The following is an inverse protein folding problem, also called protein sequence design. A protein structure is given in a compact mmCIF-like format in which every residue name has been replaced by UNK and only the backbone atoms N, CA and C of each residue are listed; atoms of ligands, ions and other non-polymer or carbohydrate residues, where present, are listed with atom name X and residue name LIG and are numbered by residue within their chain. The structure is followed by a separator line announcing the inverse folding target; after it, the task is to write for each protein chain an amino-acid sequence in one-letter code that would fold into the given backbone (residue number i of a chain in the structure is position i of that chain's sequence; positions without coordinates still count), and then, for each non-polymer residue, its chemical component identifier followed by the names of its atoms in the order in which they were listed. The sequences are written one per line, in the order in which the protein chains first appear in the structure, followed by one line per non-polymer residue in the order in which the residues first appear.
data_IF_332164882485
#
_entry.id   IF_332164882485
#
_cell.length_a   1.000
_cell.length_b   1.000
_cell.length_c   1.000
_cell.angle_alpha   90.00
_cell.angle_beta   90.00
_cell.angle_gamma   90.00
#
_symmetry.space_group_name_H-M   'P 1'
#
loop_
_entity.id
_entity.type
_entity.pdbx_description
1 polymer ?
#
# COMPACT_ATOMS: atom_id res chain seq x y z
N UNK A 1 -21.41 7.55 -4.82
CA UNK A 1 -21.45 8.20 -3.34
C UNK A 1 -20.11 8.00 -2.77
N UNK A 2 -18.97 6.93 -2.60
CA UNK A 2 -18.01 6.65 -2.49
C UNK A 2 -17.13 7.63 -2.91
N UNK A 3 -16.81 8.30 -3.79
CA UNK A 3 -16.03 9.32 -4.66
C UNK A 3 -16.21 10.08 -3.22
N UNK A 4 -17.69 10.78 -3.20
CA UNK A 4 -18.29 12.11 -2.96
C UNK A 4 -17.76 12.04 -1.50
N UNK A 5 -17.90 10.87 -0.87
CA UNK A 5 -17.51 10.27 0.87
C UNK A 5 -16.15 10.55 0.55
N UNK A 6 -15.09 9.61 0.04
CA UNK A 6 -13.63 10.33 -0.13
C UNK A 6 -13.29 11.80 -0.05
N UNK A 7 -13.69 12.36 -1.11
CA UNK A 7 -13.28 13.80 -1.04
C UNK A 7 -13.75 14.45 0.03
N UNK A 8 -15.21 14.13 1.02
CA UNK A 8 -15.25 14.97 2.31
C UNK A 8 -14.45 14.37 3.01
N UNK A 9 -14.00 13.51 3.58
CA UNK A 9 -13.11 12.66 4.42
C UNK A 9 -11.66 13.24 4.20
N UNK A 10 -11.29 13.53 2.75
CA UNK A 10 -10.38 13.90 2.67
C UNK A 10 -9.94 16.08 3.06
N UNK A 11 -10.90 16.12 2.93
CA UNK A 11 -11.04 17.58 3.32
C UNK A 11 -11.26 18.07 4.49
N UNK A 12 -11.62 17.12 5.24
CA UNK A 12 -12.54 17.42 6.08
C UNK A 12 -11.64 16.73 7.37
N UNK A 13 -11.30 15.80 7.53
CA UNK A 13 -10.83 14.45 8.12
C UNK A 13 -12.23 13.83 8.76
N UNK A 14 -12.17 12.47 9.29
CA UNK A 14 -13.02 11.74 9.62
C UNK A 14 -14.36 12.69 10.67
N UNK A 15 -13.27 13.27 11.73
CA UNK A 15 -14.37 13.59 12.89
C UNK A 15 -14.81 14.67 12.43
N UNK A 16 -14.61 15.80 11.81
CA UNK A 16 -15.47 16.70 11.44
C UNK A 16 -16.46 16.51 10.07
N UNK A 17 -16.02 15.65 9.38
CA UNK A 17 -16.84 15.34 8.21
C UNK A 17 -18.36 14.78 8.93
N UNK A 18 -19.35 15.09 7.96
CA UNK A 18 -20.84 14.83 8.18
C UNK A 18 -21.22 14.50 7.14
N UNK A 19 -22.55 13.13 7.31
CA UNK A 19 -23.03 12.43 6.14
C UNK A 19 -23.97 13.25 5.70
N UNK A 20 -24.39 14.74 5.91
CA UNK A 20 -25.47 15.88 5.81
C UNK A 20 -24.20 16.58 4.56
N UNK A 21 -22.66 16.51 5.00
CA UNK A 21 -21.93 16.69 3.42
C UNK A 21 -21.72 16.31 2.69
N UNK A 22 -21.58 14.79 2.41
CA UNK A 22 -21.33 13.46 1.90
C UNK A 22 -22.82 13.69 1.09
N UNK A 23 -23.54 13.32 1.33
CA UNK A 23 -24.81 13.45 0.88
C UNK A 23 -24.99 14.43 -0.07
N UNK A 24 -24.74 15.82 0.16
CA UNK A 24 -25.42 17.11 -0.67
C UNK A 24 -23.90 16.65 -1.70
N UNK A 25 -22.73 16.53 -1.53
CA UNK A 25 -21.72 16.13 -2.54
C UNK A 25 -22.24 15.25 -3.50
N UNK A 26 -22.56 13.96 -2.88
CA UNK A 26 -23.26 12.76 -3.79
C UNK A 26 -24.31 13.05 -4.30
N UNK A 27 -25.35 14.35 -4.32
CA UNK A 27 -26.59 14.48 -4.79
C UNK A 27 -27.58 13.16 -4.64
N UNK A 28 -27.23 12.90 -3.54
CA UNK A 28 -28.63 11.87 -3.18
C UNK A 28 -29.41 11.90 -2.19
N UNK A 29 -30.54 11.30 -1.70
CA UNK A 29 -31.80 11.26 -0.53
C UNK A 29 -30.58 10.99 0.63
N UNK A 30 -31.23 11.49 1.85
CA UNK A 30 -30.36 11.00 2.96
C UNK A 30 -30.90 9.30 2.77
N UNK A 31 -32.46 8.66 2.72
CA UNK A 31 -33.06 7.49 2.88
C UNK A 31 -32.41 6.73 1.68
N UNK A 32 -31.57 6.86 0.63
CA UNK A 32 -30.50 6.39 -0.22
C UNK A 32 -29.13 6.04 0.62
N UNK A 33 -28.34 7.37 0.99
CA UNK A 33 -27.49 7.32 1.44
C UNK A 33 -27.56 6.32 2.61
N UNK A 34 -28.33 6.19 3.73
CA UNK A 34 -28.65 5.18 5.11
C UNK A 34 -28.67 3.51 4.76
N UNK A 35 -29.92 3.67 3.21
CA UNK A 35 -29.65 2.44 3.09
C UNK A 35 -28.63 1.44 2.20
N UNK A 36 -27.49 2.48 2.14
CA UNK A 36 -26.64 1.50 1.57
C UNK A 36 -25.13 1.53 2.76
N UNK A 37 -25.19 2.79 4.04
CA UNK A 37 -24.01 2.64 4.68
C UNK A 37 -25.20 3.36 5.91
N UNK A 38 -25.00 2.34 7.12
CA UNK A 38 -25.56 2.66 8.33
C UNK A 38 -25.35 3.97 9.18
N UNK A 39 -24.13 4.16 8.93
CA UNK A 39 -23.04 5.10 9.91
C UNK A 39 -22.17 5.89 8.89
N UNK A 40 -21.67 6.90 9.75
CA UNK A 40 -20.34 7.52 9.05
C UNK A 40 -19.47 6.45 9.12
N UNK A 41 -18.71 5.58 10.14
CA UNK A 41 -17.75 4.15 10.34
C UNK A 41 -18.28 3.93 9.26
N UNK A 42 -19.22 2.82 8.90
CA UNK A 42 -19.30 2.06 7.56
C UNK A 42 -18.92 2.99 6.76
N UNK A 43 -19.31 4.09 6.25
CA UNK A 43 -19.17 4.59 4.79
C UNK A 43 -17.66 4.70 4.90
N UNK A 44 -16.85 5.53 6.09
CA UNK A 44 -15.39 5.42 5.91
C UNK A 44 -14.39 4.40 5.34
N UNK A 45 -15.00 3.34 6.17
CA UNK A 45 -13.98 2.03 6.37
C UNK A 45 -14.56 0.97 4.67
N UNK A 46 -15.33 1.61 4.31
CA UNK A 46 -16.12 1.59 2.50
C UNK A 46 -15.22 2.15 1.70
N UNK A 47 -14.65 3.34 2.16
CA UNK A 47 -13.90 4.10 1.34
C UNK A 47 -12.43 3.45 0.91
N UNK A 48 -12.18 3.44 2.59
CA UNK A 48 -10.92 2.22 2.70
C UNK A 48 -10.84 1.34 1.98
N UNK A 49 -11.45 0.17 2.06
CA UNK A 49 -11.27 -0.86 1.64
C UNK A 49 -11.54 -1.09 0.03
N UNK A 50 -12.47 0.20 -0.90
CA UNK A 50 -12.26 0.63 -1.74
C UNK A 50 -10.74 0.83 -2.56
N UNK A 51 -10.35 1.44 -1.80
CA UNK A 51 -8.83 2.13 -2.37
C UNK A 51 -7.77 0.98 -2.26
N UNK A 52 -7.55 -0.03 -1.03
CA UNK A 52 -6.93 -0.75 -0.84
C UNK A 52 -7.30 -2.10 -1.64
N UNK A 53 -8.55 -2.30 -1.84
CA UNK A 53 -8.96 -3.11 -3.17
C UNK A 53 -8.20 -3.13 -4.27
N UNK A 54 -8.80 -1.56 -5.24
CA UNK A 54 -7.61 -0.92 -6.30
C UNK A 54 -6.41 -0.93 -6.31
N UNK A 55 -5.57 -0.93 -5.21
CA UNK A 55 -4.24 -1.13 -5.07
C UNK A 55 -3.73 -2.62 -5.07
N UNK A 56 -4.61 -3.68 -4.54
CA UNK A 56 -4.32 -4.75 -4.17
C UNK A 56 -4.43 -5.43 -6.01
N UNK A 57 -5.41 -5.13 -6.47
CA UNK A 57 -5.82 -5.19 -8.20
C UNK A 57 -4.87 -4.91 -9.31
N UNK A 58 -4.13 -3.71 -9.04
CA UNK A 58 -3.29 -3.36 -9.75
C UNK A 58 -2.09 -4.00 -9.38
N UNK A 59 -1.63 -4.56 -8.24
CA UNK A 59 -0.31 -5.69 -7.80
C UNK A 59 -0.48 -6.86 -8.44
N UNK A 60 -2.05 -7.60 -8.10
CA UNK A 60 -2.30 -8.68 -8.61
C UNK A 60 -2.06 -9.11 -10.33
N UNK A 61 -2.20 -7.66 -10.86
CA UNK A 61 -2.24 -7.66 -12.34
C UNK A 61 -0.61 -7.75 -13.16
N UNK A 62 0.27 -7.59 -12.50
CA UNK A 62 1.61 -7.38 -12.60
C UNK A 62 2.02 -8.97 -12.48
N UNK A 63 2.88 -9.36 -13.91
CA UNK A 63 2.64 -10.77 -13.98
C UNK A 63 4.51 -11.13 -13.27
N UNK A 64 4.40 -12.29 -12.40
CA UNK A 64 5.52 -12.62 -12.62
C UNK A 64 6.58 -12.86 -13.88
N UNK A 65 7.94 -12.25 -13.50
CA UNK A 65 8.81 -12.50 -14.85
C UNK A 65 9.77 -14.08 -13.82
N UNK A 66 9.48 -15.08 -14.83
CA UNK A 66 10.20 -16.21 -14.56
C UNK A 66 11.26 -16.07 -14.53
N UNK A 67 11.90 -16.89 -12.92
CA UNK A 67 13.69 -16.67 -13.28
C UNK A 67 14.39 -15.34 -12.99
N UNK A 68 13.24 -14.60 -12.12
CA UNK A 68 13.68 -12.99 -12.42
C UNK A 68 12.99 -12.29 -11.11
N UNK A 69 13.01 -12.87 -9.68
CA UNK A 69 12.38 -12.57 -8.72
C UNK A 69 12.40 -11.21 -8.99
N UNK A 70 13.79 -10.60 -8.80
CA UNK A 70 14.26 -9.23 -8.86
C UNK A 70 13.35 -8.02 -9.75
N UNK A 71 12.94 -8.90 -10.88
CA UNK A 71 12.24 -7.83 -11.78
C UNK A 71 10.69 -7.85 -11.16
N UNK A 72 10.24 -8.84 -10.64
CA UNK A 72 9.06 -9.15 -10.12
C UNK A 72 8.50 -8.20 -8.74
N UNK A 73 9.71 -8.18 -8.06
CA UNK A 73 9.98 -7.14 -6.62
C UNK A 73 9.98 -5.83 -7.05
N UNK A 74 10.54 -5.36 -8.09
CA UNK A 74 10.98 -4.40 -8.38
C UNK A 74 9.50 -3.74 -9.10
N UNK A 75 8.50 -4.56 -9.80
CA UNK A 75 7.42 -3.96 -10.81
C UNK A 75 6.45 -3.97 -9.21
N UNK A 76 6.76 -4.61 -8.48
CA UNK A 76 5.52 -4.68 -7.39
C UNK A 76 5.98 -3.22 -6.57
N UNK A 77 7.12 -3.36 -6.32
CA UNK A 77 7.23 -1.93 -5.31
C UNK A 77 7.32 -0.63 -6.06
N UNK A 78 8.01 -0.09 -6.87
CA UNK A 78 6.94 1.03 -7.98
C UNK A 78 5.43 0.91 -7.97
N UNK A 79 4.98 -0.29 -8.14
CA UNK A 79 3.23 -0.08 -8.14
C UNK A 79 2.81 0.51 -6.68
N UNK A 80 3.51 0.06 -5.71
CA UNK A 80 2.95 -0.28 -4.34
C UNK A 80 3.49 1.26 -3.79
N UNK A 81 4.51 1.39 -3.98
CA UNK A 81 5.26 2.90 -3.34
C UNK A 81 4.35 3.96 -4.30
N UNK A 82 3.93 3.79 -5.16
CA UNK A 82 3.02 5.21 -6.25
C UNK A 82 2.13 5.27 -5.94
N UNK A 83 1.55 4.15 -5.23
CA UNK A 83 0.12 3.79 -4.31
C UNK A 83 0.43 4.96 -3.38
N UNK A 84 0.89 4.28 -2.51
CA UNK A 84 1.60 4.74 -0.79
C UNK A 84 1.96 6.00 -0.75
N UNK A 85 2.42 6.39 -1.71
CA UNK A 85 2.77 7.89 -1.80
C UNK A 85 1.72 8.79 -2.35
N UNK A 86 0.61 8.57 -3.38
CA UNK A 86 -0.02 9.16 -3.86
C UNK A 86 -1.15 10.22 -2.76
N UNK A 87 -1.51 11.32 -3.25
CA UNK A 87 -2.36 12.58 -2.01
C UNK A 87 -3.45 11.89 -1.60
N UNK A 88 -4.29 11.34 -2.23
CA UNK A 88 -5.58 10.53 -1.82
C UNK A 88 -4.96 8.94 -0.59
N UNK A 89 -4.00 8.37 -0.61
CA UNK A 89 -3.44 7.23 -0.08
C UNK A 89 -2.94 7.96 1.51
N UNK A 90 -2.32 8.85 0.91
CA UNK A 90 -1.23 10.01 2.29
C UNK A 90 -2.28 10.33 3.06
N UNK A 91 -3.04 10.98 2.45
CA UNK A 91 -4.15 11.78 2.95
C UNK A 91 -5.59 11.02 4.08
N UNK A 92 -6.01 9.71 3.42
CA UNK A 92 -5.97 8.56 3.76
C UNK A 92 -5.30 7.84 5.33
N UNK A 93 -4.32 7.60 4.96
CA UNK A 93 -3.75 7.31 6.30
C UNK A 93 -2.92 8.05 7.09
N UNK A 94 -2.83 9.85 6.95
CA UNK A 94 -3.53 10.50 7.86
C UNK A 94 -4.39 10.97 8.65
N UNK A 95 -5.39 10.29 8.43
CA UNK A 95 -6.90 10.29 8.91
C UNK A 95 -6.59 8.75 9.76
N UNK A 96 -6.76 8.16 9.03
CA UNK A 96 -6.42 6.39 10.13
C UNK A 96 -5.90 6.78 11.03
N UNK A 97 -4.37 7.53 10.98
CA UNK A 97 -3.35 7.33 11.95
C UNK A 97 -4.23 8.27 13.20
N UNK A 98 -4.82 9.36 13.00
CA UNK A 98 -4.92 10.66 13.57
C UNK A 98 -6.24 9.63 14.69
N UNK A 99 -7.19 9.44 14.12
CA UNK A 99 -8.48 8.61 14.67
C UNK A 99 -8.11 7.42 15.23
N UNK A 100 -7.25 6.52 15.00
CA UNK A 100 -6.81 4.93 15.41
C UNK A 100 -6.87 4.90 17.30
N UNK A 101 -6.32 5.71 17.90
CA UNK A 101 -6.67 5.73 19.39
C UNK A 101 -8.31 5.89 19.95
N UNK A 102 -9.04 6.93 18.97
CA UNK A 102 -10.44 6.73 19.40
C UNK A 102 -11.06 5.91 18.62
N UNK A 103 -10.97 5.09 17.21
CA UNK A 103 -11.61 4.28 16.32
C UNK A 103 -10.57 2.80 15.99
N UNK A 104 -10.46 2.03 17.03
CA UNK A 104 -9.55 1.45 16.91
C UNK A 104 -10.03 0.26 15.66
N UNK A 105 -11.41 0.00 15.38
CA UNK A 105 -11.83 -0.90 14.67
C UNK A 105 -11.88 -0.70 13.08
N UNK A 106 -11.80 0.91 13.05
CA UNK A 106 -11.54 1.11 12.00
C UNK A 106 -9.81 1.20 11.26
N UNK A 107 -8.95 1.59 12.37
CA UNK A 107 -7.62 1.24 12.25
C UNK A 107 -7.54 -0.20 11.68
N UNK A 108 -8.09 -0.92 12.80
CA UNK A 108 -7.73 -2.78 12.06
C UNK A 108 -8.04 -2.72 10.84
N UNK A 109 -9.52 -2.19 10.25
CA UNK A 109 -9.83 -2.42 9.11
C UNK A 109 -9.19 -1.70 8.08
N UNK A 110 -8.29 -1.00 7.92
CA UNK A 110 -7.43 -0.62 7.28
C UNK A 110 -5.65 -1.53 7.13
N UNK A 111 -5.34 -1.81 8.22
CA UNK A 111 -4.34 -2.45 7.99
C UNK A 111 -5.06 -3.97 7.90
N UNK A 112 -6.26 -4.56 7.72
CA UNK A 112 -6.29 -5.79 7.39
C UNK A 112 -6.37 -5.84 5.46
N UNK A 113 -7.15 -4.64 5.17
CA UNK A 113 -7.68 -4.57 3.97
C UNK A 113 -6.81 -3.87 3.06
N UNK A 114 -5.42 -3.31 3.39
CA UNK A 114 -4.33 -2.68 2.92
C UNK A 114 -2.97 -3.08 3.20
N UNK A 115 -2.36 -2.85 4.17
CA UNK A 115 -0.93 -3.05 4.52
C UNK A 115 -0.64 -5.26 4.51
N UNK A 116 -1.70 -5.66 5.52
CA UNK A 116 -1.62 -7.24 5.19
C UNK A 116 -1.92 -7.94 4.14
N UNK A 117 -2.68 -7.56 2.84
CA UNK A 117 -3.45 -7.98 1.63
C UNK A 117 -2.06 -8.30 1.03
N UNK A 118 -1.19 -6.47 0.56
CA UNK A 118 -0.30 -6.07 -0.18
C UNK A 118 1.23 -7.32 0.55
N UNK A 119 1.43 -7.71 1.91
CA UNK A 119 2.58 -8.37 2.43
C UNK A 119 2.18 -9.57 1.93
N UNK A 120 0.78 -10.56 2.34
CA UNK A 120 0.43 -11.52 1.34
C UNK A 120 0.54 -12.06 0.32
N UNK A 121 0.02 -11.28 -0.51
CA UNK A 121 0.75 -11.35 -1.95
C UNK A 121 2.19 -10.86 -2.47
N UNK A 122 3.33 -10.28 -1.67
CA UNK A 122 4.62 -10.71 -1.89
C UNK A 122 5.15 -12.03 -1.27
N UNK A 123 4.20 -12.04 0.11
CA UNK A 123 4.45 -13.59 0.46
C UNK A 123 4.77 -14.82 -0.79
N UNK A 124 3.12 -14.92 -1.21
CA UNK A 124 2.99 -16.10 -2.36
C UNK A 124 4.39 -15.89 -3.26
N UNK A 125 4.23 -14.58 -3.86
CA UNK A 125 5.63 -14.23 -4.84
C UNK A 125 6.53 -14.65 -4.56
N UNK A 126 7.37 -14.58 -3.01
CA UNK A 126 8.76 -15.01 -2.90
C UNK A 126 8.48 -16.51 -2.39
N UNK A 127 7.64 -17.06 -2.28
CA UNK A 127 7.63 -18.70 -1.58
C UNK A 127 7.61 -19.46 -3.06
N UNK A 128 6.80 -18.93 -4.11
CA UNK A 128 7.01 -19.68 -5.22
C UNK A 128 8.75 -19.51 -6.13
N UNK A 129 9.56 -17.89 -5.80
CA UNK A 129 10.87 -17.33 -6.17
C UNK A 129 11.69 -18.79 -5.02
N UNK A 130 11.53 -19.05 -4.36
CA UNK A 130 12.07 -19.73 -3.00
C UNK A 130 12.47 -21.01 -3.43
N UNK A 131 11.02 -21.63 -3.81
CA UNK A 131 10.31 -23.30 -4.37
C UNK A 131 11.57 -23.29 -5.62
N UNK A 132 11.77 -22.06 -6.45
CA UNK A 132 12.60 -22.54 -7.74
C UNK A 132 13.60 -22.01 -7.43
N UNK A 133 14.40 -21.74 -6.78
CA UNK A 133 15.68 -21.89 -5.77
C UNK A 133 16.31 -20.54 -5.94
N UNK A 134 15.62 -19.45 -6.69
CA UNK A 134 15.98 -18.20 -6.65
C UNK A 134 16.07 -17.11 -5.58
N UNK A 135 15.79 -17.25 -4.38
CA UNK A 135 15.94 -16.67 -3.18
C UNK A 135 16.08 -18.12 -2.07
N UNK A 136 16.84 -17.67 -0.78
CA UNK A 136 16.60 -18.25 0.29
C UNK A 136 16.66 -17.07 1.24
N UNK A 137 15.00 -17.80 2.26
CA UNK A 137 14.73 -17.28 2.90
C UNK A 137 14.37 -18.05 4.16
N UNK A 138 14.89 -19.43 4.03
CA UNK A 138 14.94 -19.97 5.84
C UNK A 138 15.25 -20.02 6.47
N UNK A 139 15.98 -18.84 6.61
CA UNK A 139 16.27 -17.88 7.99
C UNK A 139 15.45 -17.57 8.86
N UNK A 140 14.29 -16.61 7.75
CA UNK A 140 13.67 -15.45 8.56
C UNK A 140 12.37 -16.28 8.26
N UNK A 141 11.90 -17.04 7.51
CA UNK A 141 10.21 -17.67 6.82
C UNK A 141 9.50 -16.12 5.79
N UNK A 142 8.85 -17.00 5.08
CA UNK A 142 7.81 -16.25 3.78
C UNK A 142 7.77 -14.96 4.54
N UNK A 143 6.87 -15.19 5.79
CA UNK A 143 6.23 -14.18 6.38
C UNK A 143 6.78 -12.91 6.30
N UNK A 144 8.36 -12.92 6.97
CA UNK A 144 8.76 -12.23 7.55
C UNK A 144 9.80 -11.45 6.68
N UNK A 145 9.97 -12.47 5.41
CA UNK A 145 10.78 -11.72 4.35
C UNK A 145 9.69 -11.23 3.45
N UNK A 146 8.23 -10.99 3.50
CA UNK A 146 7.83 -10.28 2.49
C UNK A 146 7.23 -8.95 3.70
N UNK A 147 7.18 -8.83 4.76
CA UNK A 147 7.31 -7.90 5.68
C UNK A 147 8.68 -7.05 5.22
N UNK A 148 9.37 -7.37 5.60
CA UNK A 148 10.67 -6.90 5.48
C UNK A 148 10.77 -5.81 4.00
N UNK A 149 10.37 -6.89 3.10
CA UNK A 149 10.79 -6.30 2.10
C UNK A 149 9.83 -5.13 1.58
N UNK A 150 8.88 -5.08 1.91
CA UNK A 150 7.55 -4.29 2.11
C UNK A 150 8.13 -3.07 2.99
N UNK A 151 8.60 -3.58 3.82
CA UNK A 151 9.29 -1.93 4.59
C UNK A 151 9.98 -1.65 4.30
N UNK A 152 11.40 -2.41 3.42
CA UNK A 152 12.24 -1.48 2.52
C UNK A 152 11.23 -0.22 1.78
N UNK A 153 10.56 -1.07 0.93
CA UNK A 153 10.08 -0.22 -0.13
C UNK A 153 9.35 1.32 0.27
N UNK A 154 8.78 1.03 1.50
CA UNK A 154 7.77 2.07 1.72
C UNK A 154 8.54 2.64 2.63
N UNK A 155 9.53 2.90 3.41
CA UNK A 155 9.82 3.53 4.83
C UNK A 155 10.26 5.34 4.25
N UNK A 156 11.53 4.88 3.87
CA UNK A 156 11.58 6.53 2.87
C UNK A 156 10.75 7.03 2.42
N UNK A 157 10.51 6.96 1.05
CA UNK A 157 9.45 7.71 0.53
C UNK A 157 8.19 8.29 1.07
N UNK A 158 7.74 7.15 1.80
CA UNK A 158 6.45 7.20 2.69
C UNK A 158 6.50 8.61 3.68
N UNK A 159 7.72 8.45 4.61
CA UNK A 159 8.21 9.18 5.39
C UNK A 159 8.28 10.71 5.16
N UNK A 160 9.26 10.92 3.87
CA UNK A 160 9.57 11.93 3.43
C UNK A 160 8.43 12.69 3.04
N UNK A 161 7.32 11.78 2.14
CA UNK A 161 5.99 12.55 1.64
C UNK A 161 5.11 12.57 2.85
N UNK A 162 5.10 12.46 3.49
CA UNK A 162 4.13 12.51 4.92
C UNK A 162 4.98 13.89 6.08
N UNK A 163 6.09 14.31 5.87
CA UNK A 163 6.63 15.16 6.61
C UNK A 163 6.59 16.41 5.78
N UNK A 164 6.91 16.03 4.25
CA UNK A 164 6.83 17.62 3.21
C UNK A 164 5.44 17.27 2.41
N UNK A 165 4.58 17.60 2.84
CA UNK A 165 3.40 17.25 2.17
C UNK A 165 3.30 18.32 0.82
N UNK A 166 3.96 18.85 0.57
CA UNK A 166 4.14 20.31 -0.24
C UNK A 166 4.86 19.59 -1.63
N UNK A 167 5.87 18.54 -1.48
CA UNK A 167 6.78 17.91 -2.10
C UNK A 167 5.77 16.88 -2.62
N UNK A 168 6.11 16.38 -4.08
CA UNK A 168 5.53 15.21 -4.68
C UNK A 168 6.95 14.49 -4.99
N UNK A 169 7.37 12.81 -4.80
CA UNK A 169 8.54 12.53 -5.13
C UNK A 169 8.51 12.04 -6.61
N UNK A 170 9.16 12.68 -7.75
CA UNK A 170 9.64 12.31 -8.74
C UNK A 170 9.71 10.67 -9.07
N UNK A 171 9.16 10.50 -10.66
CA UNK A 171 9.48 8.87 -10.79
C UNK A 171 10.59 8.87 -10.34
N UNK A 172 11.93 9.20 -10.71
CA UNK A 172 13.16 9.20 -10.85
C UNK A 172 13.29 8.81 -8.93
N UNK A 173 13.03 9.58 -7.97
CA UNK A 173 13.10 8.97 -6.72
C UNK A 173 12.25 7.74 -6.50
N UNK A 174 11.24 7.33 -6.87
CA UNK A 174 10.75 6.23 -6.37
C UNK A 174 11.24 4.82 -6.87
N UNK A 175 11.78 5.36 -8.26
CA UNK A 175 12.56 3.87 -8.99
C UNK A 175 13.65 4.22 -8.16
N UNK A 176 14.18 5.25 -7.67
CA UNK A 176 15.75 4.70 -6.91
C UNK A 176 15.41 4.01 -5.36
N UNK A 177 14.30 4.43 -4.80
CA UNK A 177 14.17 3.89 -3.26
C UNK A 177 13.97 2.39 -3.90
N UNK A 178 12.45 1.98 -4.54
CA UNK A 178 12.18 1.27 -4.79
C UNK A 178 13.88 -0.14 -5.51
N UNK A 179 14.63 0.18 -6.20
CA UNK A 179 16.13 -0.27 -6.41
C UNK A 179 17.06 -0.48 -5.41
N UNK A 180 16.90 0.16 -4.59
CA UNK A 180 17.51 0.45 -3.09
C UNK A 180 16.90 -0.88 -2.08
N UNK A 181 15.86 -0.50 -2.27
CA UNK A 181 15.07 -2.07 -1.24
C UNK A 181 15.30 -3.64 -2.07
N UNK A 182 14.86 -3.39 -3.49
CA UNK A 182 15.67 -4.75 -4.28
C UNK A 182 16.68 -5.08 -3.99
N UNK A 183 17.69 -4.04 -4.20
CA UNK A 183 18.83 -4.53 -4.15
C UNK A 183 19.44 -5.05 -3.37
N UNK A 184 19.00 -4.62 -1.59
CA UNK A 184 19.14 -4.58 -0.15
C UNK A 184 18.28 -6.27 0.24
N UNK A 185 17.53 -6.50 -0.67
CA UNK A 185 16.55 -7.61 -0.02
C UNK A 185 16.94 -8.55 -0.88
N UNK A 186 17.82 -8.69 -1.89
CA UNK A 186 18.35 -10.14 -2.77
C UNK A 186 19.97 -9.96 -2.21
N UNK A 187 20.76 -8.51 -2.02
CA UNK A 187 21.77 -9.37 -1.28
C UNK A 187 21.77 -9.67 -0.16
N UNK A 188 20.61 -9.60 0.74
CA UNK A 188 20.61 -10.35 1.78
C UNK A 188 19.75 -12.10 1.32
N UNK A 189 18.70 -12.00 0.34
CA UNK A 189 18.15 -13.55 0.27
C UNK A 189 18.43 -13.90 -1.43
N UNK A 190 18.68 -13.04 -1.54
CA UNK A 190 19.71 -13.78 -3.37
C UNK A 190 20.06 -15.40 -3.28
N UNK A 191 20.14 -16.13 -4.06
CA UNK A 191 20.73 -17.11 -3.95
C UNK A 191 21.88 -16.88 -4.08
N UNK A 192 22.73 -17.88 -4.86
CA UNK A 192 24.31 -17.63 -4.71
C UNK A 192 24.78 -17.75 -6.21
N UNK A 193 23.89 -18.01 -7.27
CA UNK A 193 23.76 -18.12 -8.53
C UNK A 193 23.23 -16.77 -9.43
N UNK A 194 22.61 -16.30 -8.23
CA UNK A 194 21.63 -14.89 -8.92
C UNK A 194 22.54 -13.48 -8.78
N UNK A 195 23.86 -13.28 -7.85
CA UNK A 195 24.77 -12.34 -7.70
C UNK A 195 24.69 -11.95 -9.28
N UNK A 196 24.31 -10.85 -9.95
CA UNK A 196 24.86 -10.13 -11.01
C UNK A 196 25.81 -9.49 -10.46
N UNK A 197 26.89 -9.52 -11.46
CA UNK A 197 28.22 -8.92 -11.42
C UNK A 197 28.10 -7.29 -10.94
N UNK A 198 28.73 -6.62 -10.13
CA UNK A 198 28.79 -5.32 -9.80
C UNK A 198 28.89 -4.41 -11.53
N UNK A 199 28.14 -3.58 -11.65
CA UNK A 199 28.98 -3.14 -12.41
C UNK A 199 30.24 -2.29 -12.18
N UNK A 200 31.32 -2.22 -13.18
CA UNK A 200 32.52 -1.68 -12.60
C UNK A 200 32.62 0.00 -12.33
N UNK A 201 33.22 -0.24 -11.82
CA UNK A 201 33.28 1.40 -10.98
C UNK A 201 34.14 2.68 -11.98
#
# INVERSE_FOLDING_TARGET
MLKAATAVFLAHGFSAATTDMIQRKASVSKATMYACFPNKEAMFAAVIEQECATMAATIQAIQAAPGDIAKTLTDIGLSYLTFVVSPTALALYRVVVAEAPRFPDLARRFYLAGPKVVTSMVAARLKEAAQDGEIDIQSVGVDAAATLFISLVRTEGQLESLTHPDAQPSAAQLDHWVQLAVTTFMAAFGAPGVRRESPPR
#
